data_IF_287878267870
#
_entry.id   IF_287878267870
#
_cell.length_a   1.000
_cell.length_b   1.000
_cell.length_c   1.000
_cell.angle_alpha   90.00
_cell.angle_beta   90.00
_cell.angle_gamma   90.00
#
_symmetry.space_group_name_H-M   'P 1'
#
loop_
_entity.id
_entity.type
_entity.pdbx_description
1 polymer ?
#
# COMPACT_ATOMS: atom_id res chain seq x y z
N UNK A 1 -22.98 -17.44 38.24
CA UNK A 1 -21.58 -17.42 37.55
C UNK A 1 -21.30 -16.50 36.53
N UNK A 2 -20.03 -14.97 37.24
CA UNK A 2 -19.83 -14.06 36.76
C UNK A 2 -19.22 -14.35 35.49
N UNK A 3 -19.75 -13.61 33.98
CA UNK A 3 -18.94 -13.38 33.88
C UNK A 3 -17.66 -12.34 33.25
N UNK A 4 -16.64 -12.74 33.23
CA UNK A 4 -15.46 -11.90 32.91
C UNK A 4 -15.12 -11.77 31.78
N UNK A 5 -15.42 -10.41 31.56
CA UNK A 5 -15.35 -9.95 30.03
C UNK A 5 -13.78 -9.56 30.16
N UNK A 6 -13.03 -9.37 29.13
CA UNK A 6 -11.70 -9.04 29.31
C UNK A 6 -12.28 -7.46 28.66
N UNK A 7 -11.87 -6.40 30.28
CA UNK A 7 -11.41 -4.91 29.68
C UNK A 7 -10.36 -4.24 30.00
N UNK A 8 -9.80 -4.55 28.27
CA UNK A 8 -8.96 -3.43 27.70
C UNK A 8 -8.84 -3.40 26.15
N UNK A 9 -10.58 -2.82 25.92
CA UNK A 9 -10.38 -2.50 24.49
C UNK A 9 -9.56 -0.93 24.51
N UNK A 10 -8.41 -0.68 24.11
CA UNK A 10 -8.13 0.32 24.28
C UNK A 10 -8.97 1.17 23.17
N UNK A 11 -9.31 2.15 23.17
CA UNK A 11 -9.82 3.09 22.45
C UNK A 11 -8.95 3.31 21.29
N UNK A 12 -8.67 2.24 19.85
CA UNK A 12 -8.01 2.46 18.43
C UNK A 12 -8.31 4.08 18.11
N UNK A 13 -7.16 5.17 18.78
CA UNK A 13 -7.70 6.24 18.17
C UNK A 13 -7.31 6.34 16.47
N UNK A 14 -8.47 7.32 15.98
CA UNK A 14 -8.14 7.30 14.63
C UNK A 14 -6.29 7.26 14.04
N UNK A 15 -5.83 7.00 13.14
CA UNK A 15 -4.44 7.50 12.65
C UNK A 15 -4.70 7.99 11.36
N UNK A 16 -4.29 9.18 11.24
CA UNK A 16 -3.49 10.09 10.79
C UNK A 16 -2.70 10.43 9.50
N UNK A 17 -2.97 9.36 8.53
CA UNK A 17 -1.72 9.20 7.54
C UNK A 17 -1.91 10.00 5.76
N UNK A 18 -0.40 10.25 5.50
CA UNK A 18 -0.23 11.11 4.49
C UNK A 18 0.71 10.61 3.33
N UNK A 19 0.64 9.98 2.33
CA UNK A 19 1.38 9.01 1.46
C UNK A 19 1.84 10.31 0.47
N UNK A 20 2.93 10.04 -0.19
CA UNK A 20 3.53 11.10 -0.76
C UNK A 20 3.86 10.03 -1.83
N UNK A 21 3.57 10.05 -3.32
CA UNK A 21 4.67 8.86 -4.29
C UNK A 21 5.09 10.02 -5.28
N UNK A 22 6.50 9.71 -4.97
CA UNK A 22 7.18 10.60 -6.58
C UNK A 22 7.76 9.24 -7.90
N UNK A 23 7.34 10.11 -8.88
CA UNK A 23 7.38 9.24 -9.71
C UNK A 23 8.90 8.96 -10.72
N UNK A 24 9.12 8.36 -11.62
CA UNK A 24 10.58 8.27 -12.09
C UNK A 24 10.56 9.65 -13.22
N UNK A 25 9.76 10.07 -13.38
CA UNK A 25 9.70 11.00 -14.18
C UNK A 25 9.60 12.65 -13.75
N UNK A 26 9.72 12.38 -11.89
CA UNK A 26 9.65 13.58 -11.08
C UNK A 26 8.11 14.37 -10.67
N UNK A 27 7.53 13.13 -11.32
CA UNK A 27 5.97 13.89 -10.90
C UNK A 27 5.21 13.88 -9.12
N UNK A 28 4.92 14.43 -8.74
CA UNK A 28 4.66 13.77 -7.38
C UNK A 28 3.31 14.11 -7.07
N UNK A 29 2.55 13.47 -6.46
CA UNK A 29 1.04 13.21 -5.88
C UNK A 29 0.47 12.95 -4.76
N UNK A 30 -0.03 13.23 -3.91
CA UNK A 30 -0.01 12.85 -2.12
C UNK A 30 -1.54 12.59 -2.01
N UNK A 31 -1.69 11.82 -0.79
CA UNK A 31 -3.01 11.77 -0.57
C UNK A 31 -3.02 11.37 0.93
N UNK A 32 -4.05 11.79 1.43
CA UNK A 32 -3.94 11.96 2.92
C UNK A 32 -5.49 10.67 3.76
N UNK A 33 -4.77 10.14 4.47
CA UNK A 33 -6.26 9.21 4.90
C UNK A 33 -6.29 9.49 6.31
N UNK A 34 -7.69 8.86 7.18
CA UNK A 34 -7.87 8.47 8.52
C UNK A 34 -8.62 7.25 8.42
N UNK A 35 -7.37 6.69 9.63
CA UNK A 35 -7.71 5.04 9.09
C UNK A 35 -8.45 5.41 10.62
N UNK A 36 -9.27 4.27 10.66
CA UNK A 36 -10.41 4.57 11.92
C UNK A 36 -9.87 3.12 13.16
N UNK A 37 -9.35 2.11 13.05
CA UNK A 37 -9.02 0.96 13.36
C UNK A 37 -7.75 0.82 12.63
N UNK A 38 -6.82 -0.84 13.02
CA UNK A 38 -5.93 -1.80 12.41
C UNK A 38 -6.51 -2.51 11.96
N UNK A 39 -7.87 -2.92 11.80
CA UNK A 39 -8.82 -4.06 10.99
C UNK A 39 -8.89 -4.00 9.74
N UNK A 40 -8.21 -2.91 8.76
CA UNK A 40 -8.04 -3.28 7.27
C UNK A 40 -6.50 -3.48 7.10
N UNK A 41 -5.97 -4.28 8.08
CA UNK A 41 -4.34 -4.19 7.62
C UNK A 41 -4.23 -5.83 6.89
N UNK A 42 -5.04 -6.79 7.36
CA UNK A 42 -5.41 -7.90 6.59
C UNK A 42 -5.59 -8.11 5.22
N UNK A 43 -6.59 -7.17 5.33
CA UNK A 43 -7.27 -6.91 3.52
C UNK A 43 -6.50 -6.11 2.67
N UNK A 44 -5.29 -5.10 3.39
CA UNK A 44 -4.19 -4.32 2.64
C UNK A 44 -3.39 -5.22 2.20
N UNK A 45 -2.92 -6.59 3.67
CA UNK A 45 -1.96 -6.89 3.14
C UNK A 45 -1.97 -8.26 1.72
N UNK A 46 -3.38 -9.03 1.97
CA UNK A 46 -4.30 -9.35 0.86
C UNK A 46 -4.09 -8.66 -0.74
N UNK A 47 -5.04 -7.57 -0.65
CA UNK A 47 -4.64 -7.02 -1.60
C UNK A 47 -3.39 -6.23 -2.63
N UNK A 48 -2.60 -6.17 -1.77
CA UNK A 48 -1.31 -5.79 -2.19
C UNK A 48 -0.46 -7.08 -2.62
N UNK A 49 -0.51 -8.50 -2.18
CA UNK A 49 -0.14 -9.56 -2.16
C UNK A 49 -0.64 -10.11 -3.70
N UNK A 50 -1.85 -9.80 -3.59
CA UNK A 50 -2.57 -10.67 -4.58
C UNK A 50 -2.03 -9.50 -6.07
N UNK A 51 -2.25 -8.60 -5.84
CA UNK A 51 -1.87 -7.36 -6.91
C UNK A 51 -0.25 -7.91 -7.54
N UNK A 52 0.75 -7.93 -6.75
CA UNK A 52 1.99 -8.37 -6.86
C UNK A 52 2.05 -9.46 -7.65
N UNK A 53 1.67 -10.29 -7.29
CA UNK A 53 1.48 -11.99 -7.99
C UNK A 53 0.79 -12.27 -9.49
N UNK A 54 -0.38 -10.80 -9.31
CA UNK A 54 -0.69 -10.93 -11.10
C UNK A 54 -0.43 -10.18 -11.81
N UNK A 55 0.83 -9.01 -11.13
CA UNK A 55 2.00 -8.52 -12.27
C UNK A 55 2.97 -9.19 -12.42
N UNK A 56 3.50 -10.09 -11.28
CA UNK A 56 4.58 -11.01 -11.44
C UNK A 56 3.72 -12.08 -12.59
N UNK A 57 2.95 -12.70 -12.76
CA UNK A 57 1.98 -13.58 -13.32
C UNK A 57 2.09 -13.45 -14.86
N UNK A 58 1.68 -11.90 -15.19
CA UNK A 58 1.38 -11.16 -16.56
C UNK A 58 2.65 -11.13 -16.96
N UNK A 59 3.49 -10.86 -16.07
CA UNK A 59 5.18 -10.37 -17.01
C UNK A 59 5.74 -11.76 -17.22
N UNK A 60 4.95 -13.07 -16.78
CA UNK A 60 6.13 -14.50 -16.63
C UNK A 60 6.74 -14.79 -15.96
N UNK A 61 7.04 -14.07 -14.87
CA UNK A 61 7.66 -14.47 -13.58
C UNK A 61 7.23 -15.52 -12.89
N UNK A 62 8.22 -15.92 -12.36
CA UNK A 62 7.95 -17.04 -10.94
C UNK A 62 6.35 -16.50 -10.06
N UNK A 63 5.79 -17.24 -9.55
CA UNK A 63 4.91 -16.50 -8.47
C UNK A 63 5.25 -17.61 -7.26
N UNK A 64 5.42 -17.12 -5.75
CA UNK A 64 5.55 -17.93 -4.98
C UNK A 64 3.87 -17.90 -4.17
N UNK A 65 3.60 -19.70 -4.94
CA UNK A 65 2.46 -19.75 -4.70
C UNK A 65 2.06 -19.77 -2.92
N UNK A 66 2.86 -19.43 -2.36
CA UNK A 66 2.74 -19.48 -0.37
C UNK A 66 1.79 -18.24 -0.30
N UNK A 67 0.54 -18.71 -0.41
CA UNK A 67 -0.03 -17.48 0.23
C UNK A 67 0.34 -17.19 1.93
N UNK A 68 1.69 -16.09 2.23
CA UNK A 68 1.82 -15.90 3.38
C UNK A 68 0.68 -15.78 4.19
N UNK A 69 0.88 -16.09 5.01
CA UNK A 69 -1.00 -15.80 6.17
C UNK A 69 0.04 -14.28 6.47
N UNK A 70 -1.40 -12.99 6.38
CA UNK A 70 -1.01 -11.42 6.54
C UNK A 70 -0.09 -10.89 7.78
N UNK A 71 -0.53 -12.00 8.90
CA UNK A 71 0.81 -12.00 10.27
C UNK A 71 2.63 -12.52 9.70
N UNK A 72 2.28 -13.10 8.90
CA UNK A 72 4.02 -13.29 8.40
C UNK A 72 4.38 -12.56 7.45
N UNK A 73 3.83 -12.01 6.68
CA UNK A 73 4.58 -10.90 6.00
C UNK A 73 5.00 -9.87 6.54
N UNK A 74 6.27 -9.54 6.71
CA UNK A 74 6.94 -8.63 7.10
C UNK A 74 6.82 -7.53 6.37
N UNK A 75 7.01 -6.24 6.98
CA UNK A 75 7.23 -4.80 6.44
C UNK A 75 8.01 -4.53 5.50
N UNK A 76 8.76 -5.15 5.27
CA UNK A 76 9.80 -5.00 4.45
C UNK A 76 9.56 -5.52 3.51
N UNK A 77 8.92 -7.31 2.95
CA UNK A 77 8.35 -7.54 1.98
C UNK A 77 6.88 -6.55 1.17
N UNK A 78 6.09 -6.16 2.34
CA UNK A 78 5.61 -4.92 2.07
C UNK A 78 5.82 -4.10 1.15
N UNK A 79 6.91 -3.56 1.71
CA UNK A 79 7.79 -2.18 1.13
C UNK A 79 8.08 -2.82 -1.01
N UNK A 80 9.00 -3.61 -0.55
CA UNK A 80 9.28 -4.83 -2.05
C UNK A 80 8.28 -4.92 -2.89
N UNK A 81 6.48 -5.48 -2.27
CA UNK A 81 5.69 -5.68 -2.81
C UNK A 81 5.27 -4.20 -3.82
N UNK A 82 4.75 -2.77 -3.27
CA UNK A 82 4.60 -1.70 -3.45
C UNK A 82 5.42 -1.21 -4.69
N UNK A 83 6.53 -1.21 -3.86
CA UNK A 83 8.18 -0.77 -5.13
C UNK A 83 8.00 -1.30 -6.41
N UNK A 84 7.81 -2.58 -6.30
CA UNK A 84 7.45 -3.49 -7.66
C UNK A 84 6.13 -3.34 -8.36
N UNK A 85 4.81 -3.19 -7.67
CA UNK A 85 3.52 -3.01 -8.40
C UNK A 85 3.88 -1.27 -8.49
N UNK A 86 4.22 -0.49 -7.99
CA UNK A 86 4.32 1.15 -8.34
C UNK A 86 5.05 1.21 -10.12
N UNK A 87 6.41 1.00 -9.15
CA UNK A 87 7.66 0.59 -10.36
C UNK A 87 6.70 0.16 -12.24
N UNK A 88 6.33 -0.80 -11.98
CA UNK A 88 5.78 -1.33 -13.22
C UNK A 88 4.48 -0.97 -13.48
N UNK A 89 3.37 -0.02 -13.10
CA UNK A 89 2.04 0.25 -13.58
C UNK A 89 2.76 1.90 -13.94
N UNK A 90 3.88 2.86 -13.29
CA UNK A 90 3.97 3.93 -13.73
C UNK A 90 4.61 3.38 -15.14
N UNK A 91 5.62 2.44 -14.99
CA UNK A 91 6.35 2.09 -16.40
C UNK A 91 5.56 1.57 -17.56
N UNK A 92 4.92 1.12 -17.55
CA UNK A 92 4.05 0.83 -18.36
C UNK A 92 2.47 1.51 -19.11
N UNK A 93 2.14 2.44 -17.87
CA UNK A 93 1.14 3.09 -18.00
C UNK A 93 0.75 4.56 -17.65
N UNK A 94 2.08 5.03 -16.91
CA UNK A 94 2.05 6.54 -16.56
C UNK A 94 1.07 6.70 -15.89
N UNK A 95 0.96 5.76 -14.66
CA UNK A 95 -0.54 5.96 -14.09
C UNK A 95 -0.41 7.06 -13.08
N UNK A 96 0.92 7.09 -12.34
CA UNK A 96 0.95 8.46 -11.13
C UNK A 96 1.50 9.72 -11.98
N UNK A 97 1.73 9.66 -13.47
CA UNK A 97 1.87 11.41 -14.15
C UNK A 97 0.97 11.87 -14.69
N UNK A 98 0.74 13.06 -15.03
CA UNK A 98 -0.30 13.61 -15.08
C UNK A 98 -0.53 13.13 -17.09
N UNK A 99 0.45 12.65 -17.61
CA UNK A 99 0.06 12.03 -18.91
C UNK A 99 -0.24 10.18 -19.32
N UNK A 100 -1.21 9.88 -18.50
CA UNK A 100 -1.68 8.31 -17.93
C UNK A 100 -1.94 8.26 -19.50
N UNK A 101 -1.62 6.71 -19.96
CA UNK A 101 -2.48 5.95 -20.98
C UNK A 101 -3.69 5.39 -20.08
N UNK A 102 -4.01 5.60 -18.63
CA UNK A 102 -5.12 4.63 -18.56
C UNK A 102 -6.72 5.66 -18.26
N UNK A 103 -7.51 5.34 -18.65
CA UNK A 103 -9.01 6.52 -18.21
C UNK A 103 -8.65 7.06 -16.93
N UNK A 104 -9.57 7.98 -16.83
CA UNK A 104 -9.51 8.96 -15.89
C UNK A 104 -10.25 8.73 -14.44
N UNK A 105 -10.95 7.54 -14.58
CA UNK A 105 -11.84 7.19 -13.60
C UNK A 105 -10.90 5.95 -13.04
N UNK A 106 -10.26 5.13 -13.99
CA UNK A 106 -10.06 4.05 -13.98
C UNK A 106 -8.16 4.13 -13.13
N UNK A 107 -7.65 5.20 -13.60
CA UNK A 107 -6.17 5.86 -12.64
C UNK A 107 -6.40 6.40 -11.02
N UNK A 108 -8.31 7.04 -11.48
CA UNK A 108 -8.00 7.57 -9.97
C UNK A 108 -8.70 6.30 -8.90
N UNK A 109 -9.18 5.43 -9.34
CA UNK A 109 -9.54 4.51 -8.47
C UNK A 109 -8.39 3.79 -7.98
N UNK A 110 -7.63 2.99 -9.03
CA UNK A 110 -6.21 2.83 -8.83
C UNK A 110 -5.09 3.23 -7.90
N UNK A 111 -5.39 4.31 -8.11
CA UNK A 111 -4.24 5.42 -6.98
C UNK A 111 -4.58 5.58 -5.41
N UNK A 112 -6.22 6.15 -5.71
CA UNK A 112 -6.82 6.07 -4.06
C UNK A 112 -6.62 4.44 -3.41
N UNK A 113 -7.16 3.15 -3.83
CA UNK A 113 -6.96 1.87 -3.58
C UNK A 113 -5.57 1.35 -3.27
N UNK A 114 -4.59 1.83 -3.93
CA UNK A 114 -3.49 1.44 -3.89
C UNK A 114 -2.88 2.11 -2.75
N UNK A 115 -2.53 3.57 -2.68
CA UNK A 115 -2.12 4.19 -1.57
C UNK A 115 -2.90 3.88 -0.06
N UNK A 116 -4.45 3.86 0.09
CA UNK A 116 -5.13 3.29 0.78
C UNK A 116 -4.37 1.81 1.28
N UNK A 117 -4.11 0.99 0.72
CA UNK A 117 -2.98 -0.09 1.00
C UNK A 117 -1.93 -0.36 1.49
N UNK A 118 -1.08 1.17 0.86
CA UNK A 118 0.09 1.51 1.71
C UNK A 118 0.01 2.03 2.96
N UNK A 119 -1.08 3.07 2.88
CA UNK A 119 -1.17 3.93 4.05
C UNK A 119 -1.59 2.92 5.90
N UNK A 120 -2.25 2.05 5.29
CA UNK A 120 -2.77 0.63 6.33
C UNK A 120 -1.33 -0.23 6.77
N UNK A 121 -0.53 -0.44 5.59
CA UNK A 121 0.19 -2.10 5.88
C UNK A 121 1.58 -1.23 6.39
N UNK A 122 1.79 0.13 6.00
CA UNK A 122 3.05 1.12 5.95
C UNK A 122 2.95 1.62 7.54
N UNK A 123 3.50 1.45 8.66
CA UNK A 123 4.11 2.32 10.30
C UNK A 123 3.89 4.18 9.77
N UNK A 124 3.91 4.96 10.74
CA UNK A 124 4.07 6.16 10.69
C UNK A 124 3.03 6.72 10.00
N UNK A 125 2.82 8.04 10.29
CA UNK A 125 2.31 9.32 9.84
C UNK A 125 2.27 9.73 8.38
N UNK A 126 3.55 10.03 8.40
CA UNK A 126 3.88 10.41 6.97
C UNK A 126 5.34 9.42 6.07
N UNK A 127 4.60 8.91 4.78
CA UNK A 127 4.83 7.72 4.31
C UNK A 127 5.39 8.30 2.63
N UNK A 128 6.26 7.84 2.44
CA UNK A 128 7.03 8.59 1.04
C UNK A 128 7.57 7.23 0.09
N UNK A 129 6.91 7.10 -0.83
CA UNK A 129 7.58 6.44 -1.87
C UNK A 129 8.46 7.12 -3.49
N UNK A 130 9.87 6.44 -3.35
CA UNK A 130 10.13 7.28 -4.31
C UNK A 130 10.44 5.93 -5.34
N UNK A 131 10.14 6.43 -6.42
CA UNK A 131 10.54 5.27 -7.45
C UNK A 131 11.70 5.52 -8.63
N UNK A 132 12.11 6.90 -8.43
CA UNK A 132 13.78 6.72 -9.11
C UNK A 132 14.47 6.18 -8.56
N UNK A 133 14.75 6.31 -7.31
CA UNK A 133 15.86 5.77 -6.13
C UNK A 133 14.60 4.50 -5.44
N UNK A 134 14.37 3.77 -5.72
CA UNK A 134 13.05 2.99 -5.04
C UNK A 134 13.31 2.63 -3.69
N UNK A 135 12.56 3.49 -2.83
CA UNK A 135 12.45 3.38 -1.59
C UNK A 135 11.15 3.75 -1.05
N UNK A 136 10.80 3.40 -0.08
CA UNK A 136 9.83 3.74 0.94
C UNK A 136 10.47 4.32 2.18
N UNK A 137 10.19 5.37 2.83
CA UNK A 137 10.09 5.91 4.08
C UNK A 137 9.11 6.09 4.77
N UNK A 138 9.53 6.18 6.30
CA UNK A 138 8.27 6.47 6.74
C UNK A 138 8.44 6.91 8.07
N UNK A 139 8.19 8.57 8.46
CA UNK A 139 8.24 9.01 9.57
C UNK A 139 7.05 9.04 10.89
N UNK A 140 7.62 8.64 12.00
CA UNK A 140 6.18 8.03 13.40
C UNK A 140 5.74 9.54 14.06
N UNK A 141 4.45 9.22 13.99
CA UNK A 141 4.25 9.79 14.84
C UNK A 141 4.54 9.33 16.24
#
# INVERSE_FOLDING_TARGET
MAIILPTHLHPIKPQHKHVYLKTQAGAELSMQFTLQDDLGYDSAVEYLSHLHDTLRKKMGEPVLTHSLQPAMVSVETLKQQILYIAGLHDSMFGTFNPQSALPDQERADFIELFLLAVATVIPGGEIRIELLKPAITSNGT
#
